data_IF_094712781586
#
_entry.id   IF_094712781586
#
_cell.length_a   1.000
_cell.length_b   1.000
_cell.length_c   1.000
_cell.angle_alpha   90.00
_cell.angle_beta   90.00
_cell.angle_gamma   90.00
#
_symmetry.space_group_name_H-M   'P 1'
#
loop_
_entity.id
_entity.type
_entity.pdbx_description
1 polymer ?
#
# COMPACT_ATOMS: atom_id res chain seq x y z
N UNK A 1 19.82 -3.17 -18.14
CA UNK A 1 18.81 -3.93 -17.99
C UNK A 1 18.88 -5.06 -17.82
N UNK A 2 18.91 -5.64 -16.51
CA UNK A 2 19.46 -7.39 -16.80
C UNK A 2 17.99 -8.46 -17.25
N UNK A 3 18.96 -9.04 -18.10
CA UNK A 3 17.18 -10.00 -19.15
C UNK A 3 17.06 -11.22 -18.18
N UNK A 4 15.59 -11.57 -18.11
CA UNK A 4 15.05 -12.37 -17.30
C UNK A 4 14.09 -13.24 -18.17
N UNK A 5 14.12 -14.32 -17.47
CA UNK A 5 12.79 -15.27 -18.37
C UNK A 5 11.98 -15.15 -17.33
N UNK A 6 10.78 -14.52 -17.81
CA UNK A 6 9.67 -14.66 -16.72
C UNK A 6 8.63 -16.40 -16.43
N UNK A 7 8.72 -16.69 -15.48
CA UNK A 7 7.67 -17.84 -15.49
C UNK A 7 6.32 -17.56 -14.54
N UNK A 8 5.38 -17.90 -15.14
CA UNK A 8 4.19 -17.93 -15.00
C UNK A 8 3.02 -19.36 -14.73
N UNK A 9 2.76 -19.00 -13.52
CA UNK A 9 2.07 -20.07 -12.99
C UNK A 9 0.53 -20.30 -12.99
N UNK A 10 -0.02 -20.77 -13.36
CA UNK A 10 -1.62 -20.42 -13.62
C UNK A 10 -2.81 -21.38 -13.33
N UNK A 11 -3.64 -21.03 -12.62
CA UNK A 11 -5.33 -21.36 -11.82
C UNK A 11 -5.16 -21.83 -12.96
N UNK A 12 -6.63 -22.63 -12.72
CA UNK A 12 -7.66 -22.85 -13.73
C UNK A 12 -8.61 -21.61 -14.62
N UNK A 13 -8.72 -20.92 -13.33
CA UNK A 13 -10.15 -19.69 -14.02
C UNK A 13 -8.42 -18.39 -14.00
N UNK A 14 -7.31 -18.28 -13.79
CA UNK A 14 -6.32 -17.37 -14.18
C UNK A 14 -6.56 -16.87 -16.00
N UNK A 15 -6.27 -15.42 -16.30
CA UNK A 15 -6.24 -15.08 -17.44
C UNK A 15 -4.38 -15.17 -17.21
N UNK A 16 -4.41 -15.22 -18.78
CA UNK A 16 -2.97 -15.82 -18.64
C UNK A 16 -1.85 -14.87 -19.20
N UNK A 17 -3.08 -13.48 -20.34
CA UNK A 17 -2.57 -11.97 -20.79
C UNK A 17 -2.43 -11.64 -19.32
N UNK A 18 -3.07 -11.56 -18.38
CA UNK A 18 -2.71 -10.49 -17.60
C UNK A 18 -1.87 -10.88 -16.45
N UNK A 19 -1.94 -12.03 -16.15
CA UNK A 19 -0.90 -12.36 -15.57
C UNK A 19 0.78 -12.20 -16.16
N UNK A 20 0.90 -12.36 -17.23
CA UNK A 20 2.40 -12.32 -18.12
C UNK A 20 2.52 -10.84 -17.86
N UNK A 21 1.29 -9.64 -18.13
CA UNK A 21 1.76 -8.14 -18.07
C UNK A 21 2.21 -7.95 -16.88
N UNK A 22 1.29 -8.81 -15.38
CA UNK A 22 1.31 -8.07 -14.30
C UNK A 22 3.18 -8.18 -13.88
N UNK A 23 3.71 -9.78 -14.40
CA UNK A 23 4.83 -9.99 -13.68
C UNK A 23 5.87 -8.93 -14.34
N UNK A 24 5.81 -9.34 -16.07
CA UNK A 24 6.64 -8.56 -16.97
C UNK A 24 6.59 -6.15 -16.48
N UNK A 25 5.47 -5.84 -15.76
CA UNK A 25 5.43 -4.86 -15.03
C UNK A 25 6.42 -5.13 -13.89
N UNK A 26 6.01 -5.44 -13.26
CA UNK A 26 7.09 -5.52 -12.05
C UNK A 26 8.22 -5.58 -12.22
N UNK A 27 8.96 -7.03 -13.05
CA UNK A 27 10.47 -6.82 -13.66
C UNK A 27 10.84 -5.79 -14.29
N UNK A 28 10.14 -4.59 -15.23
CA UNK A 28 10.32 -3.60 -15.45
C UNK A 28 10.56 -2.63 -14.66
N UNK A 29 9.74 -2.24 -13.14
CA UNK A 29 9.82 -1.66 -12.59
C UNK A 29 11.07 -2.32 -11.34
N UNK A 30 11.14 -3.02 -10.99
CA UNK A 30 12.91 -3.81 -10.66
C UNK A 30 13.89 -3.51 -11.15
N UNK A 31 13.87 -2.89 -12.54
CA UNK A 31 14.98 -2.79 -13.64
C UNK A 31 15.61 -3.80 -14.50
N UNK A 32 14.90 -4.85 -14.23
CA UNK A 32 15.08 -5.57 -15.17
C UNK A 32 14.41 -5.98 -16.44
N UNK A 33 14.24 -6.93 -17.36
CA UNK A 33 13.57 -6.87 -19.38
C UNK A 33 13.21 -8.30 -18.82
N UNK A 34 12.06 -8.54 -19.37
CA UNK A 34 11.49 -9.80 -19.79
C UNK A 34 11.68 -9.91 -21.21
N UNK A 35 12.62 -10.81 -21.72
CA UNK A 35 13.04 -11.83 -22.91
C UNK A 35 12.16 -12.40 -23.54
N UNK A 36 11.73 -13.46 -22.64
CA UNK A 36 10.65 -14.25 -22.63
C UNK A 36 9.78 -14.86 -21.77
N UNK A 37 8.89 -15.77 -21.96
CA UNK A 37 7.64 -16.52 -20.69
C UNK A 37 7.57 -17.52 -21.22
N UNK A 38 7.45 -18.45 -19.97
CA UNK A 38 7.13 -19.60 -19.80
C UNK A 38 5.42 -19.93 -18.90
N UNK A 39 4.49 -20.14 -19.55
CA UNK A 39 3.25 -20.82 -18.84
C UNK A 39 3.16 -22.01 -18.23
N UNK A 40 2.67 -22.07 -17.06
CA UNK A 40 2.01 -23.50 -16.82
C UNK A 40 0.85 -23.44 -15.66
N UNK A 41 -0.31 -24.25 -16.57
CA UNK A 41 -1.83 -24.42 -15.53
C UNK A 41 -0.80 -25.41 -14.35
N UNK A 42 -1.20 -25.25 -13.14
CA UNK A 42 -0.88 -26.32 -12.34
C UNK A 42 -1.80 -26.19 -11.32
N UNK A 43 -2.09 -27.67 -11.35
CA UNK A 43 -3.43 -27.72 -10.30
C UNK A 43 -2.85 -28.70 -9.44
N UNK A 44 -2.13 -29.41 -9.19
CA UNK A 44 -1.12 -29.56 -8.23
C UNK A 44 0.32 -29.03 -7.69
N UNK A 45 0.78 -27.99 -7.00
CA UNK A 45 2.30 -27.99 -6.73
C UNK A 45 2.86 -29.37 -6.43
N UNK A 46 4.20 -28.75 -7.44
CA UNK A 46 4.99 -30.18 -7.31
C UNK A 46 6.13 -29.90 -6.09
N UNK A 47 6.08 -30.63 -5.09
CA UNK A 47 6.98 -30.54 -4.08
C UNK A 47 8.15 -29.92 -4.24
N UNK A 48 8.93 -30.41 -5.03
CA UNK A 48 10.22 -30.02 -5.26
C UNK A 48 10.62 -29.10 -5.96
N UNK A 49 9.65 -28.80 -7.15
CA UNK A 49 10.06 -27.92 -8.12
C UNK A 49 9.01 -26.38 -8.28
N UNK A 50 7.68 -26.85 -7.62
CA UNK A 50 6.75 -25.69 -8.09
C UNK A 50 6.07 -26.07 -9.43
N UNK A 51 6.86 -26.55 -10.51
CA UNK A 51 6.27 -26.75 -11.74
C UNK A 51 6.72 -28.47 -12.37
N UNK A 52 6.41 -28.61 -13.38
CA UNK A 52 6.41 -30.12 -14.01
C UNK A 52 7.93 -29.95 -14.64
N UNK A 53 8.11 -31.34 -14.88
CA UNK A 53 9.94 -31.81 -15.31
C UNK A 53 10.37 -30.86 -16.23
N UNK A 54 9.22 -31.52 -17.62
CA UNK A 54 8.67 -31.08 -18.67
C UNK A 54 9.09 -29.46 -18.94
N UNK A 55 8.63 -28.37 -17.97
CA UNK A 55 8.76 -27.09 -17.87
C UNK A 55 10.27 -26.69 -17.65
N UNK A 56 10.81 -27.21 -16.44
CA UNK A 56 11.80 -27.05 -16.25
C UNK A 56 13.15 -27.25 -17.06
N UNK A 57 12.99 -28.36 -18.50
CA UNK A 57 13.74 -28.70 -19.84
C UNK A 57 13.44 -27.53 -20.31
N UNK A 58 11.98 -26.78 -20.80
CA UNK A 58 11.74 -25.87 -21.74
C UNK A 58 12.61 -24.52 -21.15
N UNK A 59 12.54 -24.37 -19.83
CA UNK A 59 12.88 -23.21 -19.20
C UNK A 59 14.73 -23.09 -19.64
N UNK A 60 14.87 -24.85 -19.25
CA UNK A 60 16.68 -24.32 -19.77
C UNK A 60 16.83 -24.19 -20.89
N UNK A 61 16.52 -24.82 -22.04
CA UNK A 61 16.65 -24.80 -23.21
C UNK A 61 16.38 -23.74 -23.77
N UNK A 62 15.55 -22.60 -23.45
CA UNK A 62 15.25 -21.33 -23.47
C UNK A 62 16.26 -20.26 -23.04
N UNK A 63 16.50 -20.69 -21.83
CA UNK A 63 17.91 -20.11 -20.98
C UNK A 63 19.04 -20.41 -21.63
N UNK A 64 19.42 -21.54 -22.05
CA UNK A 64 20.66 -21.12 -23.03
C UNK A 64 20.82 -20.87 -24.31
N UNK A 65 19.14 -20.60 -24.86
CA UNK A 65 19.12 -20.05 -26.36
C UNK A 65 19.18 -18.66 -26.37
N UNK A 66 19.03 -18.34 -25.03
CA UNK A 66 18.69 -16.47 -24.80
C UNK A 66 19.95 -16.40 -24.55
N UNK A 67 20.96 -17.09 -23.68
CA UNK A 67 22.15 -16.75 -22.45
C UNK A 67 21.58 -16.26 -21.68
N UNK A 68 20.32 -16.39 -21.05
CA UNK A 68 19.84 -15.78 -19.85
C UNK A 68 20.15 -16.46 -18.51
N UNK A 69 20.34 -16.02 -17.60
CA UNK A 69 21.53 -16.35 -16.44
C UNK A 69 19.92 -15.98 -15.06
N UNK A 70 19.12 -15.34 -15.07
CA UNK A 70 18.07 -15.77 -14.28
C UNK A 70 16.68 -15.55 -14.56
N UNK A 71 15.87 -16.24 -13.83
CA UNK A 71 14.71 -16.50 -13.82
C UNK A 71 13.71 -16.07 -12.87
N UNK A 72 12.34 -16.19 -12.85
CA UNK A 72 11.51 -15.25 -12.02
C UNK A 72 10.50 -15.76 -12.82
N UNK A 73 9.76 -16.16 -11.00
CA UNK A 73 8.90 -16.67 -10.59
C UNK A 73 7.60 -15.85 -10.22
N UNK A 74 5.87 -15.79 -10.58
CA UNK A 74 4.74 -15.18 -10.12
C UNK A 74 4.39 -16.00 -8.82
N UNK A 75 4.97 -16.67 -8.02
CA UNK A 75 4.49 -17.45 -7.19
C UNK A 75 5.81 -17.52 -6.09
N UNK A 76 5.53 -17.30 -5.11
CA UNK A 76 6.46 -17.72 -4.07
C UNK A 76 6.79 -19.32 -3.75
N UNK A 77 8.23 -19.25 -3.78
CA UNK A 77 8.77 -20.67 -3.65
C UNK A 77 9.24 -21.01 -2.34
N UNK A 78 9.29 -22.13 -1.62
CA UNK A 78 9.71 -22.67 -0.34
C UNK A 78 11.47 -22.74 -1.08
N UNK A 79 12.23 -22.53 0.39
CA UNK A 79 13.48 -22.56 0.18
C UNK A 79 13.78 -23.78 -0.08
N UNK A 80 13.79 -24.66 -0.46
CA UNK A 80 13.49 -26.13 -0.86
C UNK A 80 13.33 -26.24 -2.26
N UNK A 81 12.26 -25.66 -2.64
CA UNK A 81 12.19 -25.33 -3.86
C UNK A 81 12.78 -24.66 -4.60
N UNK A 82 13.09 -23.30 -4.23
CA UNK A 82 14.39 -22.18 -4.64
C UNK A 82 15.49 -23.36 -4.87
N UNK A 83 15.94 -23.69 -3.68
CA UNK A 83 17.16 -24.45 -3.69
C UNK A 83 17.52 -25.34 -5.20
N UNK A 84 16.33 -26.58 -5.27
CA UNK A 84 16.15 -27.72 -5.97
C UNK A 84 16.66 -26.78 -7.49
N UNK A 85 15.58 -25.83 -7.95
CA UNK A 85 15.18 -25.09 -9.26
C UNK A 85 16.63 -24.48 -9.46
N UNK A 86 17.21 -24.03 -8.56
CA UNK A 86 18.81 -23.02 -8.62
C UNK A 86 19.77 -24.64 -9.24
N UNK A 87 19.84 -25.31 -8.24
CA UNK A 87 20.39 -26.83 -8.70
C UNK A 87 20.30 -27.35 -10.12
N UNK A 88 19.10 -27.32 -10.20
CA UNK A 88 18.68 -28.34 -11.59
C UNK A 88 19.25 -27.27 -12.70
N UNK A 89 18.85 -25.82 -12.99
CA UNK A 89 19.05 -24.91 -13.83
C UNK A 89 20.05 -24.39 -14.21
N UNK A 90 21.05 -24.30 -12.86
CA UNK A 90 22.37 -23.76 -12.79
C UNK A 90 22.13 -22.45 -12.89
N UNK A 91 20.77 -21.33 -12.95
CA UNK A 91 20.31 -20.45 -13.04
C UNK A 91 20.22 -19.56 -11.89
N UNK A 92 19.97 -18.27 -11.67
CA UNK A 92 19.84 -17.65 -10.48
C UNK A 92 18.25 -17.30 -10.66
N UNK A 93 17.39 -18.32 -9.11
CA UNK A 93 16.25 -18.16 -9.04
C UNK A 93 15.72 -16.90 -8.48
N UNK A 94 14.38 -15.67 -8.89
CA UNK A 94 14.08 -15.18 -7.93
C UNK A 94 12.47 -15.36 -7.76
N UNK A 95 11.86 -15.51 -6.87
CA UNK A 95 10.31 -15.59 -6.69
C UNK A 95 9.80 -14.51 -5.97
N UNK A 96 8.32 -14.55 -6.40
CA UNK A 96 7.44 -13.29 -6.29
C UNK A 96 7.98 -12.49 -5.12
N UNK A 97 7.95 -12.80 -3.74
CA UNK A 97 8.12 -12.41 -2.78
C UNK A 97 9.87 -11.79 -2.84
N UNK A 98 10.76 -12.57 -2.99
CA UNK A 98 11.89 -11.61 -3.40
C UNK A 98 12.23 -10.14 -4.39
N UNK A 99 11.64 -10.85 -5.52
CA UNK A 99 11.12 -9.74 -6.74
C UNK A 99 10.31 -8.20 -6.09
N UNK A 100 9.34 -8.21 -5.37
CA UNK A 100 8.22 -7.60 -4.66
C UNK A 100 9.61 -6.35 -3.44
N UNK A 101 10.31 -7.37 -2.89
CA UNK A 101 11.26 -7.04 -1.82
C UNK A 101 12.24 -6.22 -2.41
N UNK A 102 13.06 -6.55 -3.46
CA UNK A 102 13.92 -5.91 -4.12
C UNK A 102 13.20 -4.60 -4.53
N UNK A 103 11.96 -4.51 -5.32
CA UNK A 103 11.17 -2.80 -5.88
C UNK A 103 11.40 -2.36 -4.38
N UNK A 104 10.62 -2.65 -3.15
CA UNK A 104 10.59 -1.97 -2.01
C UNK A 104 11.51 -1.33 -1.61
N UNK A 105 12.84 -2.18 -1.85
CA UNK A 105 14.50 -1.83 -1.34
C UNK A 105 14.62 -0.34 -2.12
N UNK A 106 14.28 -0.40 -3.54
CA UNK A 106 14.81 0.52 -4.72
C UNK A 106 14.32 1.88 -4.23
N UNK A 107 12.98 1.95 -3.42
CA UNK A 107 11.88 2.63 -3.09
C UNK A 107 11.86 3.14 -1.88
N UNK A 108 12.62 2.87 -1.15
CA UNK A 108 12.56 3.03 0.35
C UNK A 108 13.01 4.59 0.58
N UNK A 109 12.79 5.70 0.61
CA UNK A 109 13.75 6.73 0.68
C UNK A 109 13.36 7.09 2.34
N UNK A 110 12.44 6.78 3.30
CA UNK A 110 12.67 7.23 4.61
C UNK A 110 13.34 6.22 5.35
N UNK A 111 14.04 6.43 6.82
CA UNK A 111 14.44 5.71 7.34
C UNK A 111 13.88 4.58 7.88
N UNK A 112 12.29 4.93 8.49
CA UNK A 112 11.54 4.08 8.88
C UNK A 112 11.31 2.79 7.96
N UNK A 113 11.33 3.04 6.73
CA UNK A 113 10.66 1.60 5.35
C UNK A 113 12.22 0.56 4.74
N UNK A 114 13.18 1.77 5.05
CA UNK A 114 14.63 0.86 5.00
C UNK A 114 14.94 -0.14 5.98
N UNK A 115 14.34 0.22 7.40
CA UNK A 115 14.37 -0.67 8.66
C UNK A 115 12.78 -1.57 8.26
N UNK A 116 11.96 -1.51 8.11
CA UNK A 116 10.92 -2.17 7.51
C UNK A 116 11.14 -3.30 7.04
N UNK A 117 11.95 -2.68 5.41
CA UNK A 117 12.20 -3.40 4.51
C UNK A 117 13.31 -4.43 4.64
N UNK A 118 14.70 -4.27 5.57
CA UNK A 118 15.27 -4.89 5.73
C UNK A 118 15.23 -5.87 6.81
N UNK A 119 13.63 -5.37 7.70
CA UNK A 119 13.50 -6.57 8.56
C UNK A 119 12.74 -7.68 7.79
N UNK A 120 11.89 -7.36 6.90
CA UNK A 120 11.49 -8.41 5.89
C UNK A 120 12.78 -9.35 5.27
N UNK A 121 13.60 -8.79 4.43
CA UNK A 121 14.48 -9.20 4.15
C UNK A 121 15.10 -10.84 4.69
N UNK A 122 15.53 -10.05 6.29
CA UNK A 122 16.09 -10.58 7.15
C UNK A 122 14.91 -11.98 7.44
N UNK A 123 14.06 -11.24 7.71
CA UNK A 123 12.66 -12.77 7.90
C UNK A 123 12.66 -13.52 6.86
N UNK A 124 12.31 -13.26 6.01
CA UNK A 124 12.08 -13.71 4.50
C UNK A 124 13.16 -15.01 4.49
N UNK A 125 14.60 -14.38 4.73
CA UNK A 125 16.04 -15.35 4.11
C UNK A 125 16.36 -16.52 5.48
N UNK A 126 15.87 -16.04 6.97
CA UNK A 126 15.68 -16.91 7.82
C UNK A 126 15.43 -17.97 7.85
N UNK A 127 14.42 -18.82 7.18
CA UNK A 127 13.78 -20.14 7.13
C UNK A 127 14.92 -20.59 5.77
N UNK A 128 15.29 -19.59 4.74
CA UNK A 128 15.95 -20.14 3.77
C UNK A 128 17.81 -20.61 4.29
N UNK A 129 18.59 -20.24 5.06
CA UNK A 129 19.22 -20.82 5.79
C UNK A 129 19.69 -21.44 6.44
N UNK A 130 18.46 -21.88 7.34
CA UNK A 130 18.32 -23.30 8.28
C UNK A 130 18.31 -24.21 7.29
N UNK A 131 17.35 -24.11 6.01
CA UNK A 131 16.97 -24.98 4.94
C UNK A 131 18.72 -25.73 4.26
N UNK A 132 19.40 -24.24 4.00
CA UNK A 132 20.65 -24.75 3.54
C UNK A 132 21.76 -25.88 4.11
N UNK A 133 21.10 -25.06 5.50
CA UNK A 133 21.91 -25.76 6.76
C UNK A 133 21.86 -27.43 6.69
N UNK A 134 20.68 -27.46 6.45
CA UNK A 134 19.97 -28.98 7.16
C UNK A 134 20.42 -29.82 5.73
N UNK A 135 20.68 -29.67 4.38
CA UNK A 135 21.29 -30.30 3.26
C UNK A 135 22.94 -30.30 3.57
N UNK A 136 23.33 -29.05 3.67
CA UNK A 136 24.63 -29.13 3.22
C UNK A 136 25.08 -30.30 5.12
N UNK A 137 24.47 -30.07 5.92
CA UNK A 137 25.10 -30.87 7.18
C UNK A 137 24.48 -32.77 7.08
N UNK A 138 23.50 -32.80 5.82
CA UNK A 138 23.70 -34.09 5.72
C UNK A 138 24.76 -34.64 4.59
N UNK A 139 25.31 -34.23 3.89
CA UNK A 139 25.85 -34.35 2.87
C UNK A 139 27.66 -34.45 3.32
N UNK A 140 27.72 -33.79 4.42
CA UNK A 140 29.14 -33.70 5.69
C UNK A 140 28.88 -35.54 6.49
N UNK A 141 28.12 -36.18 6.19
CA UNK A 141 27.98 -37.19 6.99
C UNK A 141 29.07 -37.52 7.57
N UNK A 142 29.16 -37.92 9.16
CA UNK A 142 29.94 -38.61 9.87
C UNK A 142 29.45 -38.05 11.00
N UNK A 143 29.25 -39.52 12.34
CA UNK A 143 28.28 -39.46 13.42
C UNK A 143 30.47 -38.53 14.43
N UNK A 144 29.34 -37.08 14.65
CA UNK A 144 29.78 -37.03 15.98
C UNK A 144 30.80 -35.36 15.67
N UNK A 145 30.63 -34.99 14.48
CA UNK A 145 31.68 -33.83 13.79
C UNK A 145 30.93 -32.79 13.01
N UNK A 146 30.91 -31.57 14.28
CA UNK A 146 30.32 -30.64 13.51
C UNK A 146 31.76 -30.08 12.42
N UNK A 147 31.19 -29.94 11.50
CA UNK A 147 31.87 -29.79 10.23
C UNK A 147 31.98 -27.93 10.24
N UNK A 148 33.51 -27.43 9.99
CA UNK A 148 33.76 -25.88 10.00
C UNK A 148 32.34 -25.03 9.30
N UNK A 149 31.52 -25.48 8.34
CA UNK A 149 30.17 -25.11 8.15
C UNK A 149 29.47 -25.16 8.32
N UNK A 150 29.53 -25.92 9.32
CA UNK A 150 27.77 -26.01 10.17
C UNK A 150 27.87 -24.70 11.41
N UNK A 151 29.07 -24.13 11.40
CA UNK A 151 29.82 -23.22 12.77
C UNK A 151 29.46 -22.22 12.19
N UNK A 152 29.53 -22.44 11.03
CA UNK A 152 29.54 -20.44 10.45
C UNK A 152 28.02 -20.28 9.89
N UNK A 153 27.78 -21.18 9.41
CA UNK A 153 26.02 -21.15 9.25
C UNK A 153 25.58 -20.47 10.10
N UNK A 154 25.66 -21.30 11.78
CA UNK A 154 25.18 -20.91 12.59
C UNK A 154 25.10 -19.48 13.37
N UNK A 155 26.45 -19.30 13.08
CA UNK A 155 27.05 -17.83 13.28
C UNK A 155 26.13 -17.04 12.63
N UNK A 156 25.99 -17.20 11.47
CA UNK A 156 25.29 -16.18 10.80
C UNK A 156 24.35 -16.04 10.91
N UNK A 157 23.19 -17.32 11.35
CA UNK A 157 21.53 -17.57 11.46
C UNK A 157 21.89 -16.82 13.06
N UNK A 158 22.54 -16.63 13.77
CA UNK A 158 22.55 -15.63 15.36
C UNK A 158 23.08 -14.61 14.90
N UNK A 159 23.56 -14.33 13.99
CA UNK A 159 24.16 -12.37 13.60
C UNK A 159 22.67 -12.23 12.83
N UNK A 160 21.97 -12.65 11.72
CA UNK A 160 20.53 -12.44 11.30
C UNK A 160 19.76 -12.18 12.35
N UNK A 161 19.28 -13.29 13.48
CA UNK A 161 18.02 -12.98 14.13
C UNK A 161 18.78 -12.31 15.47
N UNK A 162 20.01 -11.33 15.68
CA UNK A 162 20.70 -10.64 16.21
C UNK A 162 19.92 -9.07 15.70
N UNK A 163 20.09 -8.95 14.26
CA UNK A 163 19.75 -7.94 13.81
C UNK A 163 17.99 -7.59 13.49
N UNK A 164 17.72 -8.91 13.39
CA UNK A 164 15.88 -8.72 13.21
C UNK A 164 15.82 -8.08 14.91
N UNK A 165 16.48 -8.63 15.97
CA UNK A 165 15.91 -8.29 17.04
C UNK A 165 15.78 -6.76 17.58
N UNK A 166 17.04 -5.98 16.90
CA UNK A 166 17.56 -4.53 16.77
C UNK A 166 16.77 -3.83 16.22
N UNK A 167 16.19 -4.13 14.70
CA UNK A 167 15.36 -3.51 13.89
C UNK A 167 13.84 -3.41 14.47
N UNK A 168 13.62 -4.77 14.73
CA UNK A 168 12.52 -4.19 15.75
C UNK A 168 11.97 -3.43 17.37
N UNK A 169 13.08 -3.27 17.44
CA UNK A 169 13.34 -1.89 18.71
C UNK A 169 13.48 -1.17 18.24
N UNK A 170 14.15 -0.60 16.61
CA UNK A 170 14.41 0.33 16.56
C UNK A 170 12.89 1.03 15.77
N UNK A 171 12.40 0.06 15.44
CA UNK A 171 10.75 0.62 14.77
C UNK A 171 9.76 0.88 15.82
N UNK A 172 10.19 -0.01 17.02
CA UNK A 172 9.23 0.46 18.20
C UNK A 172 9.36 1.53 18.54
N UNK A 173 10.75 2.09 18.59
CA UNK A 173 11.13 3.16 19.22
C UNK A 173 10.84 4.42 18.15
N UNK A 174 10.46 4.86 16.94
CA UNK A 174 10.10 5.59 15.61
C UNK A 174 8.84 5.35 15.93
N UNK A 175 7.69 4.20 16.43
CA UNK A 175 6.19 4.64 16.36
C UNK A 175 5.79 5.12 17.63
N UNK A 176 6.83 4.98 18.85
CA UNK A 176 6.35 5.73 20.12
C UNK A 176 6.55 6.97 19.82
N UNK A 177 7.13 7.76 19.07
CA UNK A 177 8.23 8.99 19.13
C UNK A 177 6.51 9.75 17.68
N UNK A 178 6.37 8.73 16.74
CA UNK A 178 5.16 8.76 15.98
C UNK A 178 3.94 9.44 16.61
N UNK A 179 3.12 8.50 17.64
CA UNK A 179 2.37 8.28 18.39
C UNK A 179 2.10 9.58 19.97
N UNK A 180 3.60 10.23 19.78
CA UNK A 180 3.68 11.61 20.77
C UNK A 180 3.28 12.84 19.75
N UNK A 181 4.02 12.48 18.33
CA UNK A 181 3.72 13.45 17.24
C UNK A 181 2.47 13.81 17.40
N UNK A 182 1.21 13.03 16.80
CA UNK A 182 0.20 13.20 16.52
C UNK A 182 -1.37 13.45 17.31
N UNK A 183 -0.72 13.26 18.64
CA UNK A 183 -1.68 13.96 19.51
C UNK A 183 -1.84 15.58 19.87
N UNK A 184 -0.65 16.31 18.68
CA UNK A 184 -0.65 17.48 18.57
C UNK A 184 -1.64 18.17 17.29
N UNK A 185 -2.76 17.43 16.64
CA UNK A 185 -2.72 17.44 15.64
C UNK A 185 -4.43 17.25 15.61
N UNK A 186 -5.15 17.53 16.47
CA UNK A 186 -6.41 16.99 17.03
C UNK A 186 -7.34 17.89 16.35
N UNK A 187 -7.29 18.70 14.99
CA UNK A 187 -7.88 19.84 14.50
C UNK A 187 -7.86 19.20 12.86
N UNK A 188 -7.29 18.57 12.40
CA UNK A 188 -7.05 18.62 11.36
C UNK A 188 -8.20 16.88 10.67
N UNK A 189 -8.63 16.92 9.76
CA UNK A 189 -9.33 15.62 9.47
C UNK A 189 -8.41 14.80 8.58
N UNK A 190 -8.11 13.56 8.51
CA UNK A 190 -7.20 12.93 8.11
C UNK A 190 -7.71 12.25 6.91
N UNK A 191 -7.64 11.90 5.83
CA UNK A 191 -8.02 10.93 4.08
C UNK A 191 -6.80 10.08 4.16
N UNK A 192 -7.13 8.75 4.00
CA UNK A 192 -6.14 7.64 3.20
C UNK A 192 -6.71 7.36 1.91
N UNK A 193 -6.05 7.63 1.39
CA UNK A 193 -6.09 6.63 -0.48
C UNK A 193 -5.82 5.34 -0.37
N UNK A 194 -6.57 4.43 -0.07
CA UNK A 194 -6.42 2.85 -0.33
C UNK A 194 -6.91 2.51 -1.89
N UNK A 195 -6.25 1.46 -1.89
CA UNK A 195 -6.34 0.51 -3.47
C UNK A 195 -5.59 -0.10 -4.01
N UNK A 196 -5.65 -1.12 -4.79
CA UNK A 196 -4.79 -1.98 -5.65
C UNK A 196 -3.15 -1.09 -6.20
N UNK A 197 -2.16 -2.02 -6.39
CA UNK A 197 -0.98 -1.21 -7.47
C UNK A 197 -2.20 -0.78 -8.65
N UNK A 198 -0.99 0.31 -8.96
CA UNK A 198 -1.37 1.32 -9.97
C UNK A 198 -3.32 1.76 -9.97
N UNK A 199 -4.23 1.72 -9.08
CA UNK A 199 -5.37 2.09 -9.35
C UNK A 199 -5.12 3.81 -9.34
N UNK A 200 -3.96 4.43 -9.34
CA UNK A 200 -4.43 6.04 -9.83
C UNK A 200 -4.10 6.79 -8.38
N UNK A 201 -3.94 6.08 -6.91
CA UNK A 201 -3.75 6.69 -5.66
C UNK A 201 -2.82 7.88 -5.73
N UNK A 202 -1.44 7.87 -6.41
CA UNK A 202 -0.34 8.81 -6.21
C UNK A 202 -1.20 10.26 -7.65
N UNK A 203 -1.26 9.28 -8.63
CA UNK A 203 -2.16 10.91 -9.49
C UNK A 203 -3.42 11.29 -9.15
N UNK A 204 -3.83 10.86 -8.62
CA UNK A 204 -5.30 11.50 -7.21
C UNK A 204 -4.85 12.66 -6.44
N UNK A 205 -3.91 11.91 -5.77
CA UNK A 205 -2.63 12.73 -4.67
C UNK A 205 -2.39 13.99 -5.48
N UNK A 206 -1.65 13.42 -6.73
CA UNK A 206 -0.74 14.53 -7.10
C UNK A 206 -1.65 15.58 -7.84
N UNK A 207 -2.88 15.54 -8.58
CA UNK A 207 -4.10 16.20 -8.87
C UNK A 207 -4.73 17.07 -7.86
N UNK A 208 -5.13 16.57 -6.82
CA UNK A 208 -5.57 17.18 -5.53
C UNK A 208 -4.61 18.38 -5.04
N UNK A 209 -3.03 17.87 -4.88
CA UNK A 209 -2.73 19.24 -4.54
C UNK A 209 -2.23 20.00 -5.42
N UNK A 210 -2.38 19.44 -7.18
CA UNK A 210 -2.40 20.89 -7.95
C UNK A 210 -3.33 21.89 -7.97
N UNK A 211 -4.41 21.08 -7.79
CA UNK A 211 -6.11 22.32 -7.34
C UNK A 211 -6.09 22.67 -5.98
N UNK A 212 -5.81 22.34 -4.86
CA UNK A 212 -6.25 22.55 -3.38
C UNK A 212 -5.26 22.72 -2.77
N UNK A 213 -3.59 22.03 -2.93
CA UNK A 213 -2.57 22.26 -2.34
C UNK A 213 -2.14 23.86 -1.74
N UNK A 214 -1.17 23.69 -0.59
CA UNK A 214 -0.74 24.57 -0.64
C UNK A 214 1.09 24.62 -0.43
N UNK A 215 1.23 23.73 -1.46
CA UNK A 215 3.34 23.70 -1.31
C UNK A 215 3.16 22.61 -2.34
N UNK A 216 4.60 22.70 -2.94
CA UNK A 216 4.96 22.37 -4.37
C UNK A 216 4.64 20.43 -4.52
N UNK A 217 4.69 20.43 -5.86
CA UNK A 217 4.24 19.18 -6.24
C UNK A 217 5.65 17.70 -5.79
N UNK A 218 4.70 16.79 -5.97
CA UNK A 218 5.85 15.48 -5.54
C UNK A 218 5.43 14.49 -6.75
N UNK A 219 6.55 13.91 -7.30
CA UNK A 219 6.68 13.02 -8.74
C UNK A 219 5.84 11.71 -8.74
N UNK A 220 4.81 11.80 -9.66
CA UNK A 220 4.29 10.40 -9.77
C UNK A 220 5.00 9.67 -11.02
N UNK A 221 5.18 8.34 -10.41
CA UNK A 221 5.68 7.54 -11.96
C UNK A 221 4.25 6.39 -12.01
N UNK A 222 4.03 6.00 -13.41
CA UNK A 222 3.20 5.38 -13.69
C UNK A 222 3.70 3.76 -13.54
N UNK A 223 4.47 3.62 -12.43
CA UNK A 223 5.62 2.24 -12.47
C UNK A 223 4.34 1.56 -11.28
N UNK A 224 4.63 0.33 -10.82
CA UNK A 224 3.82 -0.29 -10.25
C UNK A 224 4.37 0.00 -8.80
N UNK A 225 4.32 -0.09 -7.69
CA UNK A 225 4.58 0.36 -6.01
C UNK A 225 5.63 1.79 -6.33
N UNK A 226 5.27 2.82 -7.13
CA UNK A 226 5.64 4.43 -7.34
C UNK A 226 5.52 4.66 -6.11
N UNK A 227 4.71 4.42 -4.45
CA UNK A 227 4.39 4.79 -3.52
C UNK A 227 4.91 3.62 -2.49
N UNK A 228 6.04 3.25 -2.06
CA UNK A 228 6.48 2.88 -0.58
C UNK A 228 6.46 3.48 0.87
N UNK A 229 6.71 4.60 0.55
CA UNK A 229 6.50 5.92 1.92
C UNK A 229 5.46 6.41 1.58
N UNK A 230 4.47 6.61 2.70
CA UNK A 230 3.58 6.83 3.18
C UNK A 230 3.58 8.54 2.55
N UNK A 231 2.89 8.99 1.93
CA UNK A 231 2.96 10.42 1.47
C UNK A 231 1.71 11.50 1.77
N UNK A 232 2.26 12.15 3.24
CA UNK A 232 1.00 12.85 3.39
C UNK A 232 1.02 14.39 2.97
N UNK A 233 -0.05 15.06 2.85
CA UNK A 233 -0.16 16.04 1.96
C UNK A 233 -1.56 16.81 2.97
N UNK A 234 -1.58 18.41 3.17
CA UNK A 234 -2.75 19.04 3.50
C UNK A 234 -2.94 19.54 2.29
N UNK A 235 -4.32 19.56 2.08
CA UNK A 235 -4.91 20.26 1.23
C UNK A 235 -5.98 21.55 1.93
N UNK A 236 -6.15 22.15 1.19
CA UNK A 236 -7.37 23.22 1.64
C UNK A 236 -8.40 23.19 0.40
N UNK A 237 -9.83 23.07 1.74
CA UNK A 237 -11.09 22.62 0.75
C UNK A 237 -12.19 23.75 0.95
N UNK A 238 -11.65 24.84 0.61
CA UNK A 238 -12.59 25.96 1.36
C UNK A 238 -13.24 26.16 2.71
N UNK A 239 -12.25 26.45 3.64
CA UNK A 239 -12.57 26.37 5.28
C UNK A 239 -12.48 24.98 5.48
N UNK A 240 -12.55 23.89 4.88
CA UNK A 240 -12.32 22.68 5.69
C UNK A 240 -10.57 21.96 5.33
N UNK A 241 -9.89 22.22 6.39
CA UNK A 241 -8.35 22.08 6.09
C UNK A 241 -8.51 20.24 6.44
N UNK A 242 -8.02 19.85 5.09
CA UNK A 242 -7.79 17.95 5.57
C UNK A 242 -6.70 17.65 5.17
N UNK A 243 -5.90 16.46 5.48
CA UNK A 243 -4.78 16.06 5.15
C UNK A 243 -4.89 14.48 4.37
N UNK A 244 -4.66 14.28 2.88
CA UNK A 244 -4.81 13.53 2.29
C UNK A 244 -3.56 12.28 1.94
N UNK A 245 -3.55 11.17 2.35
CA UNK A 245 -2.47 10.48 2.95
C UNK A 245 -2.45 9.32 1.64
N UNK A 246 -1.50 9.03 0.63
CA UNK A 246 -1.15 8.57 -0.39
C UNK A 246 -0.57 7.18 0.22
N UNK A 247 -1.33 5.73 0.69
CA UNK A 247 -0.62 4.60 1.17
C UNK A 247 0.20 4.25 -0.12
N UNK A 248 0.29 2.77 0.31
CA UNK A 248 1.15 1.42 -0.53
C UNK A 248 -0.30 0.43 -0.96
N UNK A 249 -0.25 0.57 -2.44
CA UNK A 249 -0.73 -0.47 -3.29
C UNK A 249 -0.93 -1.61 -2.84
N UNK A 250 -2.51 -2.33 -2.60
CA UNK A 250 -2.44 -3.10 -2.23
C UNK A 250 -1.99 -4.43 -2.64
N UNK A 251 -1.46 -5.87 -2.83
CA UNK A 251 -1.38 -6.46 -3.92
C UNK A 251 -1.69 -8.32 -3.52
N UNK A 252 -2.28 -9.16 -4.61
CA UNK A 252 -2.10 -10.16 -4.20
C UNK A 252 -0.87 -11.02 -3.81
N UNK A 253 -1.76 -12.13 -3.22
CA UNK A 253 -0.60 -13.06 -2.85
C UNK A 253 0.84 -12.87 -2.47
N UNK A 254 1.03 -11.62 -1.24
CA UNK A 254 1.92 -11.52 -0.42
C UNK A 254 2.17 -12.70 0.56
N UNK A 255 3.26 -12.66 0.73
CA UNK A 255 4.01 -13.71 1.85
C UNK A 255 3.50 -13.39 2.61
N UNK A 256 2.95 -14.14 4.30
CA UNK A 256 2.30 -13.84 5.21
C UNK A 256 3.85 -12.84 6.25
N UNK A 257 4.90 -12.73 5.86
CA UNK A 257 6.31 -12.44 6.64
C UNK A 257 6.20 -11.04 5.89
N UNK A 258 5.72 -11.00 4.33
CA UNK A 258 5.56 -9.71 3.85
C UNK A 258 4.22 -9.13 4.29
N UNK A 259 3.34 -9.59 4.73
CA UNK A 259 1.76 -9.17 4.96
C UNK A 259 1.80 -8.24 6.48
N UNK A 260 2.59 -9.00 7.28
CA UNK A 260 2.96 -8.49 8.44
C UNK A 260 4.07 -7.47 8.57
N UNK A 261 4.95 -7.04 7.88
CA UNK A 261 5.55 -5.92 7.36
C UNK A 261 4.96 -4.88 6.43
N UNK A 262 4.35 -5.39 5.76
CA UNK A 262 2.96 -4.03 4.77
C UNK A 262 1.94 -3.67 5.81
N UNK A 263 1.27 -4.29 6.82
CA UNK A 263 0.29 -3.90 7.50
C UNK A 263 0.62 -2.87 8.36
N UNK A 264 2.11 -3.21 9.13
CA UNK A 264 2.72 -1.69 9.92
C UNK A 264 2.55 -0.60 9.01
N UNK A 265 2.89 -0.57 7.34
CA UNK A 265 2.72 0.86 6.72
C UNK A 265 1.33 0.71 6.63
N UNK A 266 0.37 -0.02 6.50
CA UNK A 266 -1.20 0.14 6.48
C UNK A 266 -2.06 0.53 8.00
N UNK A 267 -0.97 0.45 9.09
CA UNK A 267 -1.49 0.86 9.98
C UNK A 267 -1.64 2.20 10.23
N UNK A 268 -1.41 3.71 9.42
CA UNK A 268 -1.71 4.75 9.55
C UNK A 268 -2.90 4.76 8.56
N UNK A 269 -3.40 3.73 8.15
CA UNK A 269 -5.14 3.95 8.00
C UNK A 269 -6.36 3.89 8.81
N UNK A 270 -5.59 2.60 10.30
CA UNK A 270 -6.16 3.31 11.54
C UNK A 270 -6.24 4.49 11.90
N UNK A 271 -5.49 5.12 11.44
CA UNK A 271 -5.52 6.87 12.19
C UNK A 271 -6.64 7.38 11.08
N UNK A 272 -6.74 7.16 10.01
CA UNK A 272 -7.65 8.13 9.02
C UNK A 272 -8.85 8.17 9.85
N UNK A 273 -9.38 9.45 9.69
CA UNK A 273 -11.05 9.72 9.63
C UNK A 273 -12.00 9.22 8.59
N UNK A 274 -11.56 9.00 7.40
CA UNK A 274 -12.43 8.54 6.27
C UNK A 274 -11.00 8.18 5.19
N UNK A 275 -11.72 6.68 4.64
CA UNK A 275 -10.96 5.98 3.77
C UNK A 275 -11.07 6.66 1.77
N UNK A 276 -10.43 6.59 1.25
CA UNK A 276 -10.97 6.98 -0.25
C UNK A 276 -10.41 5.69 -0.93
N UNK A 277 -11.62 4.36 -1.21
CA UNK A 277 -10.67 3.00 -1.74
C UNK A 277 -10.84 3.37 -3.35
N UNK A 278 -9.78 3.53 -3.92
CA UNK A 278 -9.45 3.81 -5.48
C UNK A 278 -9.26 2.22 -6.25
N UNK A 279 -10.51 2.11 -6.79
CA UNK A 279 -10.50 0.90 -8.26
C UNK A 279 -10.32 1.73 -9.09
N UNK A 280 -9.23 0.80 -10.16
CA UNK A 280 -9.34 0.96 -11.30
C UNK A 280 -10.30 0.16 -12.40
N UNK A 281 -11.61 1.28 -12.81
CA UNK A 281 -12.53 0.83 -13.36
C UNK A 281 -12.33 0.15 -14.70
N UNK A 282 -11.48 0.54 -15.55
CA UNK A 282 -10.43 -0.33 -16.77
C UNK A 282 -10.57 -2.01 -16.45
N UNK A 283 -10.15 -2.42 -15.42
CA UNK A 283 -9.24 -3.62 -15.24
C UNK A 283 -9.98 -4.45 -13.76
N UNK A 284 -10.42 -5.93 -13.83
CA UNK A 284 -11.22 -6.60 -13.20
C UNK A 284 -11.36 -6.07 -11.80
N UNK A 285 -12.37 -5.53 -12.12
CA UNK A 285 -12.80 -5.01 -10.67
C UNK A 285 -13.11 -5.84 -9.23
N UNK A 286 -13.71 -7.15 -9.54
CA UNK A 286 -14.25 -8.21 -8.39
C UNK A 286 -12.71 -8.84 -7.83
N UNK A 287 -11.34 -9.02 -8.73
CA UNK A 287 -10.25 -9.03 -8.29
C UNK A 287 -9.85 -8.16 -6.88
N UNK A 288 -9.69 -6.71 -7.80
CA UNK A 288 -9.73 -5.37 -6.67
C UNK A 288 -10.41 -5.51 -5.88
N UNK A 289 -11.69 -5.33 -5.61
CA UNK A 289 -12.51 -5.58 -4.85
C UNK A 289 -12.41 -6.84 -3.25
N UNK A 290 -11.86 -7.63 -4.20
CA UNK A 290 -11.94 -9.06 -3.07
C UNK A 290 -10.82 -8.85 -2.28
N UNK A 291 -9.50 -8.60 -3.15
CA UNK A 291 -7.70 -8.06 -2.50
C UNK A 291 -8.05 -6.80 -0.93
N UNK A 292 -9.38 -5.73 -2.03
CA UNK A 292 -8.90 -4.95 -0.60
C UNK A 292 -10.04 -5.05 0.39
N UNK A 293 -11.05 -5.89 0.17
CA UNK A 293 -11.86 -6.29 1.40
C UNK A 293 -11.14 -7.08 2.67
N UNK A 294 -10.75 -8.22 2.04
CA UNK A 294 -9.97 -9.73 2.75
C UNK A 294 -8.76 -8.15 3.34
N UNK A 295 -7.93 -7.23 2.42
CA UNK A 295 -7.09 -6.71 3.47
C UNK A 295 -7.06 -5.41 4.42
N UNK A 296 -8.33 -4.91 4.13
CA UNK A 296 -9.11 -3.79 5.29
C UNK A 296 -9.88 -4.32 6.70
N UNK A 297 -10.23 -6.23 6.43
CA UNK A 297 -11.09 -7.08 7.29
C UNK A 297 -9.76 -7.32 8.38
N UNK A 298 -8.60 -7.48 7.70
CA UNK A 298 -7.14 -7.66 8.62
C UNK A 298 -6.75 -6.88 9.28
N UNK A 299 -6.90 -5.16 8.94
CA UNK A 299 -6.61 -4.40 9.99
C UNK A 299 -7.48 -4.08 10.51
N UNK A 300 -8.75 -4.32 10.48
CA UNK A 300 -9.53 -3.54 11.40
C UNK A 300 -9.52 -2.28 11.86
N UNK A 301 -10.42 -2.03 10.15
CA UNK A 301 -10.78 -0.13 10.66
C UNK A 301 -11.48 0.21 11.45
N UNK A 302 -12.43 0.04 12.02
CA UNK A 302 -14.12 -0.53 12.76
C UNK A 302 -14.83 0.48 12.08
N UNK A 303 -15.62 1.41 12.82
CA UNK A 303 -16.52 2.47 11.78
C UNK A 303 -16.32 3.84 10.90
N UNK A 304 -15.28 3.33 10.17
CA UNK A 304 -14.96 4.34 9.28
C UNK A 304 -15.86 4.95 8.05
N UNK A 305 -15.89 6.02 7.96
CA UNK A 305 -16.58 6.33 6.36
C UNK A 305 -15.38 6.06 4.99
N UNK A 306 -16.26 5.32 4.05
CA UNK A 306 -15.80 5.40 3.04
C UNK A 306 -15.86 5.18 2.14
N UNK A 307 -15.57 6.07 1.10
CA UNK A 307 -15.84 6.75 0.09
C UNK A 307 -15.26 5.83 -1.49
N UNK A 308 -16.09 4.76 -2.07
CA UNK A 308 -15.24 3.77 -3.41
C UNK A 308 -14.83 4.84 -4.27
N UNK A 309 -13.74 4.97 -4.99
CA UNK A 309 -13.42 5.72 -6.41
C UNK A 309 -13.01 5.29 -7.42
N UNK A 310 -13.70 5.35 -7.91
CA UNK A 310 -13.56 4.06 -9.42
C UNK A 310 -12.74 5.07 -10.70
N UNK A 311 -11.76 4.97 -10.45
CA UNK A 311 -10.81 5.50 -11.07
C UNK A 311 -10.48 5.31 -12.97
N UNK A 312 -10.09 6.01 -13.51
CA UNK A 312 -9.65 5.84 -15.09
C UNK A 312 -10.99 5.46 -15.80
N UNK A 313 -11.98 6.00 -15.59
CA UNK A 313 -13.21 6.13 -16.39
C UNK A 313 -12.98 6.04 -18.03
N UNK A 314 -11.99 7.28 -18.29
CA UNK A 314 -11.40 7.53 -19.48
C UNK A 314 -11.15 6.28 -20.16
N UNK A 315 -10.65 4.95 -19.80
CA UNK A 315 -10.34 3.80 -20.34
C UNK A 315 -11.63 2.83 -20.38
N UNK A 316 -12.65 3.08 -19.59
CA UNK A 316 -14.04 1.87 -19.54
C UNK A 316 -14.73 2.42 -20.73
N UNK A 317 -15.16 1.08 -21.38
CA UNK A 317 -16.00 1.17 -22.77
C UNK A 317 -17.26 1.28 -22.58
N UNK A 318 -17.53 0.19 -21.15
CA UNK A 318 -18.94 0.54 -20.58
C UNK A 318 -18.81 0.99 -19.11
N UNK A 319 -19.35 2.86 -19.22
CA UNK A 319 -19.59 2.86 -17.78
C UNK A 319 -20.80 2.18 -16.77
N UNK A 320 -21.26 1.52 -17.23
CA UNK A 320 -23.02 0.77 -16.67
C UNK A 320 -22.14 -0.40 -15.44
N UNK A 321 -21.44 -1.29 -16.33
CA UNK A 321 -20.84 -2.17 -15.22
C UNK A 321 -20.29 -1.77 -14.13
N UNK A 322 -19.20 -0.86 -13.90
CA UNK A 322 -18.72 -0.10 -13.04
C UNK A 322 -19.83 0.14 -11.70
N UNK A 323 -20.48 0.92 -12.28
CA UNK A 323 -21.88 1.26 -11.33
C UNK A 323 -22.94 0.03 -10.34
N UNK A 324 -22.51 -1.49 -10.90
CA UNK A 324 -23.11 -2.55 -10.22
C UNK A 324 -22.77 -2.94 -8.67
N UNK A 325 -20.85 -2.50 -8.46
CA UNK A 325 -20.33 -2.62 -7.57
C UNK A 325 -20.51 -1.65 -6.33
N UNK A 326 -20.61 -1.89 -4.90
CA UNK A 326 -20.37 -0.80 -3.70
C UNK A 326 -21.54 -0.05 -3.69
N UNK A 327 -22.83 -0.48 -4.03
CA UNK A 327 -24.42 0.24 -3.65
C UNK A 327 -24.51 0.94 -2.84
N UNK A 328 -24.20 -0.29 -1.83
CA UNK A 328 -24.01 0.28 -0.16
C UNK A 328 -23.19 1.09 0.27
N UNK A 329 -22.29 1.73 -0.55
CA UNK A 329 -21.33 2.75 0.33
C UNK A 329 -21.37 4.06 -0.91
N UNK A 330 -21.13 5.36 -0.48
CA UNK A 330 -21.40 6.39 -1.05
C UNK A 330 -19.74 5.94 -2.28
N UNK A 331 -19.93 6.47 -3.03
CA UNK A 331 -19.11 5.95 -4.51
C UNK A 331 -19.00 7.26 -5.62
N UNK A 332 -17.70 7.49 -5.68
CA UNK A 332 -17.68 8.40 -7.22
C UNK A 332 -16.78 7.41 -8.41
N UNK A 333 -17.39 8.31 -9.42
CA UNK A 333 -16.78 7.51 -11.04
C UNK A 333 -15.93 8.80 -11.70
N UNK A 334 -14.14 8.48 -11.75
CA UNK A 334 -13.64 10.10 -12.28
C UNK A 334 -12.49 9.51 -13.08
N UNK A 335 -12.18 10.15 -14.12
CA UNK A 335 -10.38 9.70 -14.28
C UNK A 335 -9.70 11.07 -14.06
N UNK A 336 -9.06 10.51 -12.92
CA UNK A 336 -8.21 10.88 -12.08
C UNK A 336 -7.01 11.95 -13.05
N UNK A 337 -7.18 12.13 -14.25
CA UNK A 337 -6.50 12.96 -15.03
C UNK A 337 -7.25 14.48 -15.69
N UNK A 338 -8.63 14.62 -15.31
CA UNK A 338 -9.68 14.91 -15.51
C UNK A 338 -9.78 16.13 -14.12
N UNK A 339 -9.03 17.46 -14.19
CA UNK A 339 -9.53 18.35 -12.81
C UNK A 339 -10.60 18.46 -12.91
N UNK A 340 -11.69 18.33 -13.50
CA UNK A 340 -13.54 18.52 -13.05
C UNK A 340 -13.74 17.56 -12.47
N UNK A 341 -13.29 16.20 -12.81
CA UNK A 341 -13.68 14.85 -11.96
C UNK A 341 -13.11 15.20 -10.68
N UNK A 342 -11.83 15.56 -10.19
CA UNK A 342 -11.26 15.93 -9.07
C UNK A 342 -11.81 16.92 -8.15
N UNK A 343 -12.60 17.91 -8.86
CA UNK A 343 -13.34 19.43 -8.50
C UNK A 343 -14.62 18.34 -7.35
N UNK A 344 -15.23 17.21 -8.51
CA UNK A 344 -16.43 16.53 -8.31
C UNK A 344 -15.74 15.83 -6.89
N UNK A 345 -14.74 14.77 -6.99
CA UNK A 345 -14.16 14.55 -5.68
C UNK A 345 -13.56 14.99 -4.71
N UNK A 346 -14.11 16.22 -4.53
CA UNK A 346 -13.73 17.24 -3.23
C UNK A 346 -14.88 17.54 -2.84
N UNK A 347 -15.79 17.77 -3.72
CA UNK A 347 -17.18 18.63 -2.94
C UNK A 347 -17.69 16.93 -2.45
N UNK A 348 -17.46 15.71 -2.97
CA UNK A 348 -18.38 14.48 -2.42
C UNK A 348 -17.51 13.98 -0.82
N UNK A 349 -16.23 14.45 -1.06
CA UNK A 349 -15.67 14.23 0.60
C UNK A 349 -16.13 15.44 1.69
N UNK A 350 -15.90 17.01 0.96
CA UNK A 350 -16.81 17.69 1.55
C UNK A 350 -18.02 17.46 2.14
N UNK A 351 -19.21 17.02 1.20
CA UNK A 351 -20.42 16.29 1.67
C UNK A 351 -20.24 15.41 3.02
N UNK A 352 -19.34 14.11 2.65
CA UNK A 352 -19.64 13.28 3.85
C UNK A 352 -18.97 13.50 4.98
N UNK A 353 -17.83 14.90 4.80
CA UNK A 353 -17.54 15.38 6.15
C UNK A 353 -18.34 16.42 6.77
N UNK A 354 -19.13 16.62 6.14
CA UNK A 354 -20.47 17.68 6.61
C UNK A 354 -21.42 16.81 7.30
N UNK A 355 -21.80 15.44 6.93
CA UNK A 355 -22.90 14.67 7.63
C UNK A 355 -22.43 15.12 8.92
N UNK A 356 -21.53 14.90 9.67
CA UNK A 356 -21.67 15.08 10.88
C UNK A 356 -21.37 16.31 11.50
N UNK A 357 -21.55 17.51 10.69
CA UNK A 357 -21.61 18.92 11.17
C UNK A 357 -22.78 19.58 11.76
N UNK A 358 -23.28 20.05 13.27
CA UNK A 358 -24.17 20.23 13.58
C UNK A 358 -24.43 22.07 13.11
N UNK A 359 -25.19 22.48 12.73
CA UNK A 359 -25.82 23.61 12.85
C UNK A 359 -26.03 24.16 13.85
N UNK A 360 -25.18 25.55 14.16
CA UNK A 360 -25.64 25.89 15.73
C UNK A 360 -25.91 27.57 15.74
N UNK A 361 -26.23 27.89 16.43
CA UNK A 361 -25.87 29.26 16.63
C UNK A 361 -25.47 29.45 18.05
N UNK A 362 -23.97 30.76 18.10
CA UNK A 362 -23.80 30.71 19.00
C UNK A 362 -23.47 32.47 19.39
N UNK A 363 -23.30 32.52 20.34
CA UNK A 363 -23.27 34.27 20.93
C UNK A 363 -21.94 34.17 21.29
N UNK A 364 -20.98 34.92 21.46
CA UNK A 364 -19.80 35.16 21.63
C UNK A 364 -18.95 36.43 22.46
N UNK A 365 -19.30 36.59 23.29
CA UNK A 365 -19.04 37.86 24.10
C UNK A 365 -17.85 38.56 23.19
N UNK A 366 -17.82 40.05 22.92
CA UNK A 366 -16.84 40.66 22.58
C UNK A 366 -15.07 40.50 23.64
N UNK A 367 -15.50 40.26 25.07
CA UNK A 367 -14.31 39.70 25.36
C UNK A 367 -13.48 38.38 25.08
N UNK A 368 -14.09 37.53 24.17
CA UNK A 368 -13.72 36.48 24.07
C UNK A 368 -13.27 36.49 22.16
N UNK A 369 -12.77 37.38 22.22
CA UNK A 369 -12.54 38.06 20.66
C UNK A 369 -11.55 37.00 19.60
N UNK A 370 -10.96 35.70 20.63
CA UNK A 370 -10.47 34.81 19.71
C UNK A 370 -10.87 34.20 19.61
N UNK A 371 -11.83 33.55 20.41
CA UNK A 371 -12.86 32.20 19.87
C UNK A 371 -13.72 32.67 18.56
N UNK A 372 -14.70 34.40 18.70
CA UNK A 372 -14.91 34.79 17.22
C UNK A 372 -13.62 34.50 16.19
N UNK A 373 -12.45 35.15 16.03
CA UNK A 373 -11.12 34.98 15.38
C UNK A 373 -11.30 33.48 14.85
N UNK A 374 -11.34 32.67 15.40
CA UNK A 374 -11.28 31.20 15.65
C UNK A 374 -12.12 30.46 14.37
N UNK A 375 -13.44 30.97 14.66
CA UNK A 375 -14.56 30.47 14.29
C UNK A 375 -14.52 30.62 12.65
N UNK A 376 -14.35 32.35 12.45
CA UNK A 376 -14.24 32.89 11.56
C UNK A 376 -12.80 32.85 10.21
N UNK A 377 -11.40 32.12 10.85
CA UNK A 377 -10.54 31.59 10.24
C UNK A 377 -11.02 29.83 9.94
N UNK A 378 -11.83 29.39 10.33
CA UNK A 378 -12.11 27.72 10.20
C UNK A 378 -12.96 27.30 9.53
N UNK A 379 -14.06 28.26 10.01
CA UNK A 379 -15.62 27.97 9.22
C UNK A 379 -15.95 28.95 8.31
N UNK A 380 -17.08 28.45 7.59
CA UNK A 380 -17.88 29.33 7.10
C UNK A 380 -19.34 29.48 8.35
N UNK A 381 -19.07 30.97 8.08
CA UNK A 381 -20.23 31.50 8.87
C UNK A 381 -21.38 32.03 7.52
N UNK A 382 -22.55 31.84 8.13
CA UNK A 382 -24.05 31.44 7.61
C UNK A 382 -24.20 32.66 7.86
N UNK A 383 -24.28 33.24 8.71
CA UNK A 383 -25.36 34.47 9.30
C UNK A 383 -24.40 35.41 10.52
N UNK A 384 -23.82 36.63 10.50
CA UNK A 384 -23.42 37.06 11.76
C UNK A 384 -24.56 38.27 11.85
N UNK A 385 -24.70 38.21 13.42
CA UNK A 385 -25.37 39.28 13.84
C UNK A 385 -24.72 39.91 15.60
N UNK A 386 -25.72 41.17 15.90
CA UNK A 386 -24.88 41.83 16.69
C UNK A 386 -25.16 42.03 17.78
N UNK A 387 -25.24 42.26 19.23
CA UNK A 387 -26.06 42.81 20.14
C UNK A 387 -25.31 43.32 20.98
N UNK A 388 -25.57 44.05 22.28
CA UNK A 388 -24.88 45.05 23.29
C UNK A 388 -23.59 44.11 23.81
N UNK A 389 -23.95 42.65 23.91
CA UNK A 389 -23.17 42.52 24.74
C UNK A 389 -21.95 41.16 24.20
N UNK A 390 -22.51 40.80 22.75
CA UNK A 390 -20.98 39.78 21.64
C UNK A 390 -21.57 39.80 20.15
N UNK A 391 -21.68 39.04 19.69
CA UNK A 391 -21.42 38.80 18.45
C UNK A 391 -21.81 37.33 18.28
N UNK A 392 -23.35 37.36 17.51
CA UNK A 392 -24.41 36.13 16.95
C UNK A 392 -23.96 35.35 15.82
N UNK A 393 -23.13 34.44 15.77
CA UNK A 393 -22.89 33.94 14.47
C UNK A 393 -23.65 32.48 14.42
N UNK A 394 -24.36 32.27 13.17
CA UNK A 394 -24.75 31.04 12.59
C UNK A 394 -23.71 29.80 11.73
N UNK A 395 -23.27 28.86 11.96
CA UNK A 395 -22.64 28.04 11.25
C UNK A 395 -22.62 26.58 11.22
N UNK A 396 -22.21 25.88 10.63
CA UNK A 396 -21.79 24.61 11.03
C UNK A 396 -20.97 24.47 11.37
N UNK A 397 -20.90 23.32 12.57
CA UNK A 397 -19.47 23.00 13.27
C UNK A 397 -19.58 21.32 13.38
N UNK A 398 -18.22 21.04 13.15
CA UNK A 398 -17.71 19.59 13.67
C UNK A 398 -18.17 19.19 15.47
N UNK A 399 -18.12 17.89 15.32
CA UNK A 399 -18.79 17.29 16.56
C UNK A 399 -17.81 17.67 17.75
N UNK A 400 -16.02 17.98 17.47
CA UNK A 400 -15.34 18.29 18.49
C UNK A 400 -15.47 20.06 18.96
N UNK A 401 -15.74 20.16 17.96
CA UNK A 401 -15.78 22.08 18.02
C UNK A 401 -16.80 22.34 18.81
N UNK A 402 -17.99 22.06 19.13
CA UNK A 402 -19.74 21.31 19.15
C UNK A 402 -19.33 21.29 20.74
N UNK A 403 -18.71 20.30 21.39
CA UNK A 403 -18.52 19.82 22.34
C UNK A 403 -17.66 20.84 23.01
N UNK A 404 -16.56 21.08 22.76
CA UNK A 404 -15.74 22.30 23.12
C UNK A 404 -16.03 23.41 23.60
N UNK A 405 -17.04 23.65 22.81
CA UNK A 405 -17.30 25.73 22.61
C UNK A 405 -18.83 25.21 22.76
N UNK A 406 -19.96 24.48 23.26
CA UNK A 406 -21.06 23.80 23.83
C UNK A 406 -21.38 25.31 24.25
N UNK A 407 -20.60 26.17 25.51
CA UNK A 407 -20.87 27.03 26.29
C UNK A 407 -21.41 28.59 25.68
N UNK A 408 -21.14 28.52 24.37
CA UNK A 408 -21.46 29.57 23.39
C UNK A 408 -22.53 29.28 22.96
N UNK A 409 -23.07 27.97 22.85
CA UNK A 409 -24.52 27.74 21.67
C UNK A 409 -25.77 28.36 22.89
N UNK A 410 -26.36 28.79 21.67
CA UNK A 410 -27.82 29.50 21.89
C UNK A 410 -28.84 28.74 21.36
#
# INVERSE_FOLDING_TARGET
MQEVIQVNVLGKDDDEEIKIYELESLINTAGGKSVAFVSQVVTKVNPRYYIGKGKLEEIRDLAEKLEVKTIIFDVELSASQLYNLEEELKLKVVDWTSLILDIFAQRAHTKESRLKIKLAQLKYQLPRINKWFAYLSRQAGGIGTRGPGETMLETDRRAIERDIRSLEKALKDIEKTKRINRKSRDNIYNISLVGYTNAGKSTILNGMMKLFGSEKYVYSDDLLFATLDTSTRRLDFSNTKVTLTDTVGFIDNLSKELNDSFLTTLEEIKFSDMLLVVIDASNNIDGQIATIDKSLDEIDIGDKEIIYVFNKMDKVEDPTAASLYKREYERIFISAREDEDLRSLKDEIVKVIKEDYKQVKMHIPFANGAVLDYFMTNYDILKTDYDNEGTIIELEVNKGDYNKYESYII
#
